data_IF_108438549615
#
_entry.id   IF_108438549615
#
_cell.length_a   1.000
_cell.length_b   1.000
_cell.length_c   1.000
_cell.angle_alpha   90.00
_cell.angle_beta   90.00
_cell.angle_gamma   90.00
#
_symmetry.space_group_name_H-M   'P 1'
#
loop_
_entity.id
_entity.type
_entity.pdbx_description
1 polymer ?
#
# COMPACT_ATOMS: atom_id res chain seq x y z
N UNK A 1 38.24 -21.30 12.29
CA UNK A 1 36.71 -21.10 12.90
C UNK A 1 35.98 -21.27 10.94
N UNK A 2 35.68 -23.03 10.89
CA UNK A 2 34.78 -23.23 10.03
C UNK A 2 32.98 -23.10 9.99
N UNK A 3 32.61 -21.60 9.11
CA UNK A 3 31.41 -21.20 9.27
C UNK A 3 30.76 -22.70 8.57
N UNK A 4 30.15 -23.24 9.19
CA UNK A 4 29.20 -24.76 9.02
C UNK A 4 28.06 -23.53 7.80
N UNK A 5 28.72 -23.77 6.55
CA UNK A 5 26.76 -23.61 5.53
C UNK A 5 25.98 -24.49 5.81
N UNK A 6 24.59 -23.75 6.79
CA UNK A 6 23.37 -24.51 6.88
C UNK A 6 22.77 -25.55 5.37
N UNK A 7 23.12 -26.72 6.30
CA UNK A 7 22.56 -27.75 4.88
C UNK A 7 21.21 -27.38 4.44
N UNK A 8 21.31 -27.16 2.84
CA UNK A 8 20.07 -26.85 2.22
C UNK A 8 19.22 -27.81 2.26
N UNK A 9 18.25 -27.89 3.32
CA UNK A 9 17.40 -28.99 3.04
C UNK A 9 16.48 -28.65 2.08
N UNK A 10 16.76 -28.99 0.80
CA UNK A 10 16.05 -29.00 -0.19
C UNK A 10 14.50 -29.53 -0.06
N UNK A 11 13.33 -27.79 0.35
CA UNK A 11 12.17 -28.30 0.34
C UNK A 11 11.52 -28.75 -1.02
N UNK A 12 10.74 -29.54 -1.02
CA UNK A 12 10.02 -29.70 -2.59
C UNK A 12 8.52 -29.28 -2.02
N UNK A 13 8.30 -28.19 -2.46
CA UNK A 13 6.84 -27.58 -2.75
C UNK A 13 6.58 -27.23 -3.97
N UNK A 14 5.59 -27.93 -5.28
CA UNK A 14 5.52 -28.14 -6.28
C UNK A 14 5.19 -26.67 -7.57
N UNK A 15 4.48 -26.04 -5.95
CA UNK A 15 3.57 -24.55 -6.70
C UNK A 15 5.41 -23.65 -6.36
N UNK A 16 6.11 -24.27 -5.89
CA UNK A 16 7.33 -23.02 -5.56
C UNK A 16 8.18 -23.07 -6.68
N UNK A 17 8.26 -24.10 -7.11
CA UNK A 17 9.48 -25.09 -8.10
C UNK A 17 8.75 -23.94 -9.70
N UNK A 18 7.85 -24.68 -9.51
CA UNK A 18 6.94 -23.63 -10.67
C UNK A 18 7.03 -22.29 -10.84
N UNK A 19 7.54 -21.67 -9.95
CA UNK A 19 7.51 -19.96 -10.28
C UNK A 19 9.13 -19.41 -9.49
N UNK A 20 9.73 -20.66 -9.58
CA UNK A 20 11.43 -20.42 -9.32
C UNK A 20 11.28 -19.91 -7.85
N UNK A 21 10.51 -20.21 -6.92
CA UNK A 21 10.91 -20.07 -5.84
C UNK A 21 11.24 -20.59 -4.78
N UNK A 22 12.53 -20.37 -4.12
CA UNK A 22 12.67 -21.48 -3.17
C UNK A 22 12.47 -21.03 -1.60
N UNK A 23 12.24 -21.90 -0.45
CA UNK A 23 11.95 -21.86 1.16
C UNK A 23 13.00 -22.19 1.99
N UNK A 24 13.58 -21.13 2.50
CA UNK A 24 14.66 -21.20 3.82
C UNK A 24 14.12 -22.42 4.63
N UNK A 25 15.01 -23.13 5.43
CA UNK A 25 14.10 -24.21 6.11
C UNK A 25 13.58 -23.61 7.34
N UNK A 26 14.17 -22.67 7.96
CA UNK A 26 13.53 -22.13 9.03
C UNK A 26 12.40 -21.47 8.92
N UNK A 27 12.21 -20.83 7.59
CA UNK A 27 10.57 -20.27 6.96
C UNK A 27 9.51 -21.57 7.64
N UNK A 28 10.18 -22.69 6.56
CA UNK A 28 9.03 -23.50 6.87
C UNK A 28 8.44 -24.68 7.72
N UNK A 29 10.15 -24.24 8.93
CA UNK A 29 9.25 -25.31 9.66
C UNK A 29 8.86 -24.68 10.64
N UNK A 30 8.53 -23.12 10.50
CA UNK A 30 7.22 -22.14 11.41
C UNK A 30 6.21 -22.38 10.68
N UNK A 31 5.99 -22.34 9.79
CA UNK A 31 4.93 -22.62 8.85
C UNK A 31 3.92 -24.20 9.24
N UNK A 32 4.93 -25.50 9.71
CA UNK A 32 4.64 -26.40 10.17
C UNK A 32 4.09 -26.04 11.67
N UNK A 33 4.33 -25.16 12.44
CA UNK A 33 3.69 -25.10 13.65
C UNK A 33 2.42 -24.18 13.53
N UNK A 34 2.05 -24.03 12.44
CA UNK A 34 0.25 -23.62 12.06
C UNK A 34 -0.65 -24.32 11.89
N UNK A 35 -1.48 -24.35 12.33
CA UNK A 35 -2.67 -25.19 12.26
C UNK A 35 -2.91 -25.88 11.31
N UNK A 36 -3.30 -27.16 10.69
CA UNK A 36 -2.95 -28.14 9.38
C UNK A 36 -3.90 -27.28 8.77
N UNK A 37 -4.79 -26.30 8.94
CA UNK A 37 -6.37 -25.96 7.76
C UNK A 37 -5.77 -25.23 7.36
N UNK A 38 -4.88 -24.06 7.91
CA UNK A 38 -3.84 -22.65 7.13
C UNK A 38 -3.00 -23.45 6.50
N UNK A 39 -2.19 -24.27 6.44
CA UNK A 39 -0.79 -24.38 5.93
C UNK A 39 -0.40 -24.71 4.36
N UNK A 40 -1.42 -25.05 3.59
CA UNK A 40 -1.45 -25.06 2.74
C UNK A 40 -2.05 -23.51 1.80
N UNK A 41 -2.93 -22.58 2.75
CA UNK A 41 -3.19 -21.28 2.23
C UNK A 41 -2.06 -20.71 2.10
N UNK A 42 -1.05 -20.09 3.56
CA UNK A 42 0.34 -20.03 3.89
C UNK A 42 1.10 -20.40 2.98
N UNK A 43 1.51 -21.26 2.52
CA UNK A 43 2.16 -22.14 1.67
C UNK A 43 2.25 -21.38 0.40
N UNK A 44 1.14 -21.62 -0.43
CA UNK A 44 0.68 -20.95 -2.00
C UNK A 44 0.57 -19.44 -1.56
N UNK A 45 0.40 -18.80 -0.72
CA UNK A 45 0.60 -17.35 -0.58
C UNK A 45 1.11 -16.79 -0.35
N UNK A 46 2.87 -17.45 0.41
CA UNK A 46 4.03 -16.80 0.26
C UNK A 46 4.14 -16.85 -1.36
N UNK A 47 4.43 -17.84 -2.15
CA UNK A 47 4.97 -17.80 -3.15
C UNK A 47 4.32 -16.93 -3.96
N UNK A 48 2.84 -16.78 -4.04
CA UNK A 48 2.37 -15.94 -5.22
C UNK A 48 2.94 -14.22 -4.49
N UNK A 49 3.60 -13.91 -3.39
CA UNK A 49 4.06 -12.59 -2.97
C UNK A 49 5.45 -12.72 -3.17
N UNK A 50 5.89 -13.72 -3.19
CA UNK A 50 7.22 -13.86 -3.71
C UNK A 50 7.52 -13.31 -5.09
N UNK A 51 6.74 -13.89 -5.96
CA UNK A 51 6.79 -13.46 -7.32
C UNK A 51 6.29 -12.21 -7.80
N UNK A 52 5.38 -11.81 -7.14
CA UNK A 52 4.84 -10.28 -7.22
C UNK A 52 5.95 -9.58 -7.03
N UNK A 53 6.54 -9.54 -6.04
CA UNK A 53 8.14 -8.94 -5.37
C UNK A 53 8.94 -8.91 -5.61
N UNK A 54 9.43 -9.88 -6.96
CA UNK A 54 10.45 -10.40 -7.77
C UNK A 54 11.50 -11.32 -6.49
N UNK A 55 11.17 -11.32 -5.50
CA UNK A 55 11.85 -12.55 -4.13
C UNK A 55 12.00 -13.49 -4.83
N UNK A 56 13.63 -14.04 -4.89
CA UNK A 56 13.42 -15.72 -5.16
C UNK A 56 13.38 -16.63 -4.00
N UNK A 57 13.48 -16.22 -3.00
CA UNK A 57 13.47 -16.73 -1.23
C UNK A 57 12.41 -16.50 -0.27
N UNK A 58 11.84 -17.47 0.24
CA UNK A 58 10.45 -17.22 1.12
C UNK A 58 11.49 -17.21 2.28
N UNK A 59 11.63 -16.23 3.32
CA UNK A 59 12.65 -15.93 4.42
C UNK A 59 11.74 -16.05 5.86
N UNK A 60 12.13 -15.69 6.64
CA UNK A 60 11.37 -15.74 8.30
C UNK A 60 10.96 -14.37 8.80
N UNK A 61 11.77 -13.09 7.98
CA UNK A 61 11.51 -12.12 7.69
C UNK A 61 9.60 -11.67 7.04
N UNK A 62 10.28 -12.45 5.92
CA UNK A 62 8.85 -12.36 5.10
C UNK A 62 7.41 -13.03 5.36
N UNK A 63 7.59 -14.34 6.12
CA UNK A 63 6.72 -14.38 6.70
C UNK A 63 5.89 -13.34 7.90
N UNK A 64 6.75 -12.98 8.45
CA UNK A 64 5.94 -11.52 9.84
C UNK A 64 5.98 -10.53 8.50
N UNK A 65 6.44 -10.48 7.79
CA UNK A 65 5.90 -9.18 6.84
C UNK A 65 4.62 -9.53 6.21
N UNK A 66 4.45 -10.75 5.48
CA UNK A 66 3.26 -10.75 4.90
C UNK A 66 2.11 -11.93 5.92
N UNK A 67 2.07 -12.01 6.89
CA UNK A 67 1.45 -12.07 8.13
C UNK A 67 0.70 -10.77 8.59
N UNK A 68 1.39 -9.78 8.89
CA UNK A 68 1.33 -8.36 9.56
C UNK A 68 0.14 -7.95 8.33
N UNK A 69 0.68 -7.99 7.00
CA UNK A 69 -0.16 -7.47 5.57
C UNK A 69 -1.71 -8.03 6.05
N UNK A 70 -1.81 -9.38 5.94
CA UNK A 70 -3.05 -10.33 5.97
C UNK A 70 -4.17 -9.60 7.33
N UNK A 71 -2.85 -9.43 8.39
CA UNK A 71 -4.05 -8.79 9.44
C UNK A 71 -4.72 -7.88 9.09
N UNK A 72 -3.77 -7.22 8.75
CA UNK A 72 -4.17 -5.03 8.16
C UNK A 72 -5.58 -5.67 7.46
N UNK A 73 -5.71 -6.25 6.53
CA UNK A 73 -6.62 -6.67 5.47
C UNK A 73 -7.79 -7.73 6.20
N UNK A 74 -7.69 -8.01 6.82
CA UNK A 74 -8.83 -9.13 7.74
C UNK A 74 -8.90 -7.82 8.31
N UNK A 75 -8.68 -6.96 9.27
CA UNK A 75 -9.14 -5.84 10.61
C UNK A 75 -9.66 -4.96 9.15
N UNK A 76 -9.43 -4.72 7.95
CA UNK A 76 -10.60 -3.70 7.28
C UNK A 76 -11.96 -4.55 7.26
N UNK A 77 -11.33 -5.63 7.05
CA UNK A 77 -12.56 -6.55 6.31
C UNK A 77 -14.18 -6.73 7.67
N UNK A 78 -13.17 -7.23 8.76
CA UNK A 78 -14.18 -7.10 10.22
C UNK A 78 -14.38 -5.70 10.33
N UNK A 79 -13.85 -4.59 9.99
CA UNK A 79 -14.77 -3.28 10.17
C UNK A 79 -15.78 -3.48 9.26
N UNK A 80 -15.25 -3.47 7.77
CA UNK A 80 -16.63 -3.44 6.64
C UNK A 80 -17.70 -4.47 7.46
N UNK A 81 -17.43 -5.36 8.44
CA UNK A 81 -18.91 -5.83 8.43
C UNK A 81 -19.68 -5.14 9.43
N UNK A 82 -19.03 -4.25 10.22
CA UNK A 82 -19.55 -3.58 11.23
C UNK A 82 -19.03 -4.12 12.80
N UNK A 83 -18.20 -4.89 12.64
CA UNK A 83 -17.46 -5.28 14.17
C UNK A 83 -16.39 -4.43 14.46
N UNK A 84 -16.60 -3.84 15.60
CA UNK A 84 -15.32 -3.51 16.40
C UNK A 84 -14.09 -3.95 16.97
N UNK A 85 -14.63 -5.56 17.69
CA UNK A 85 -14.40 -6.57 18.13
C UNK A 85 -14.28 -7.78 17.47
N UNK A 86 -13.66 -9.11 18.34
CA UNK A 86 -13.75 -9.88 17.65
C UNK A 86 -14.61 -11.06 18.91
N UNK A 87 -15.71 -11.23 18.90
CA UNK A 87 -16.46 -11.82 19.44
C UNK A 87 -17.14 -13.37 19.14
N UNK A 88 -17.24 -14.49 20.19
CA UNK A 88 -17.40 -15.39 19.97
C UNK A 88 -18.88 -15.59 18.79
N UNK A 89 -19.93 -14.59 18.92
CA UNK A 89 -21.12 -14.31 18.29
C UNK A 89 -21.28 -13.80 17.08
N UNK A 90 -19.73 -13.29 16.80
CA UNK A 90 -19.34 -13.12 15.33
C UNK A 90 -19.47 -14.44 14.48
N UNK A 91 -19.36 -15.30 14.63
CA UNK A 91 -18.95 -16.49 13.79
C UNK A 91 -20.42 -16.67 13.19
N UNK A 92 -21.46 -16.86 13.99
CA UNK A 92 -23.28 -17.19 13.40
C UNK A 92 -23.17 -15.99 12.32
N UNK A 93 -22.59 -14.65 12.23
CA UNK A 93 -23.17 -13.67 11.42
C UNK A 93 -22.04 -13.60 9.92
N UNK A 94 -20.88 -14.60 10.43
CA UNK A 94 -20.16 -14.74 9.27
C UNK A 94 -20.33 -16.31 8.25
N UNK A 95 -20.85 -17.02 8.97
CA UNK A 95 -21.37 -18.52 8.49
C UNK A 95 -23.17 -17.79 7.72
N UNK A 96 -23.79 -17.20 8.20
CA UNK A 96 -24.95 -15.85 7.23
C UNK A 96 -24.70 -15.47 6.14
N UNK A 97 -23.30 -14.53 6.67
CA UNK A 97 -23.24 -14.21 4.55
C UNK A 97 -22.60 -14.79 4.29
N UNK A 98 -21.81 -16.09 4.38
CA UNK A 98 -20.95 -17.00 3.64
C UNK A 98 -21.85 -17.91 3.23
N UNK A 99 -23.00 -18.12 2.96
CA UNK A 99 -23.75 -19.11 3.16
C UNK A 99 -23.94 -19.77 1.50
N UNK A 100 -23.08 -18.63 0.80
CA UNK A 100 -23.36 -19.05 -0.71
C UNK A 100 -22.35 -20.15 -0.93
N UNK A 101 -21.43 -20.09 0.05
CA UNK A 101 -19.99 -21.15 -0.26
C UNK A 101 -20.04 -22.07 0.69
N UNK A 102 -20.03 -23.43 0.32
CA UNK A 102 -20.06 -24.25 1.63
C UNK A 102 -18.86 -24.64 2.50
N UNK A 103 -18.13 -24.67 1.21
CA UNK A 103 -16.34 -24.92 1.81
C UNK A 103 -15.89 -23.79 2.87
N UNK A 104 -16.42 -22.58 2.56
CA UNK A 104 -16.39 -21.40 3.92
C UNK A 104 -16.96 -21.26 4.84
N UNK A 105 -18.01 -22.21 5.01
CA UNK A 105 -18.56 -22.45 6.26
C UNK A 105 -18.19 -23.69 7.08
N UNK A 106 -17.43 -24.39 6.06
CA UNK A 106 -17.27 -25.60 6.58
C UNK A 106 -15.85 -25.02 7.56
N UNK A 107 -15.12 -24.23 7.16
CA UNK A 107 -14.13 -23.69 7.57
C UNK A 107 -14.30 -22.79 8.72
N UNK A 108 -15.17 -22.08 8.67
CA UNK A 108 -15.56 -21.45 9.92
C UNK A 108 -16.20 -22.00 10.95
N UNK A 109 -16.83 -23.35 10.65
CA UNK A 109 -17.02 -24.25 11.96
C UNK A 109 -16.01 -24.98 12.44
N UNK A 110 -14.82 -25.17 11.58
CA UNK A 110 -13.72 -25.98 11.92
C UNK A 110 -13.07 -24.97 12.92
N UNK A 111 -12.52 -23.85 12.62
CA UNK A 111 -12.40 -22.47 13.11
C UNK A 111 -12.96 -22.57 14.57
N UNK A 112 -14.23 -22.14 14.58
CA UNK A 112 -15.03 -22.43 15.90
C UNK A 112 -14.31 -23.61 17.27
N UNK A 113 -14.46 -24.83 16.34
CA UNK A 113 -14.50 -25.78 17.41
C UNK A 113 -12.75 -25.99 17.73
N UNK A 114 -12.23 -25.45 16.73
CA UNK A 114 -10.31 -25.60 16.87
C UNK A 114 -10.17 -24.30 18.19
N UNK A 115 -11.65 -23.08 18.06
CA UNK A 115 -10.91 -22.20 19.18
C UNK A 115 -11.82 -22.66 20.36
N UNK A 116 -12.55 -23.04 20.58
CA UNK A 116 -13.48 -23.84 21.79
C UNK A 116 -12.73 -24.88 22.06
N UNK A 117 -11.61 -25.92 21.98
CA UNK A 117 -10.69 -26.60 22.25
C UNK A 117 -9.67 -25.56 23.08
N UNK A 118 -9.29 -24.67 22.95
CA UNK A 118 -8.48 -23.81 23.16
C UNK A 118 -8.81 -23.55 24.72
N UNK A 119 -7.93 -23.51 26.19
CA UNK A 119 -8.33 -23.77 27.28
C UNK A 119 -8.02 -22.37 27.99
N UNK A 120 -6.73 -21.93 27.37
CA UNK A 120 -5.92 -21.03 27.59
C UNK A 120 -6.55 -19.66 26.60
N UNK A 121 -7.08 -18.85 26.59
CA UNK A 121 -7.12 -17.53 25.99
C UNK A 121 -6.32 -17.06 26.40
N UNK A 122 -4.94 -16.60 24.74
CA UNK A 122 -4.09 -15.87 24.64
C UNK A 122 -4.51 -14.70 24.36
N UNK A 123 -4.25 -13.68 25.39
CA UNK A 123 -4.57 -12.40 25.27
C UNK A 123 -3.92 -11.34 24.85
N UNK A 124 -2.93 -11.76 24.25
CA UNK A 124 -1.60 -11.14 23.44
C UNK A 124 -2.10 -11.08 22.12
N UNK A 125 -2.51 -12.11 21.63
CA UNK A 125 -3.58 -12.48 20.25
C UNK A 125 -4.51 -11.13 19.92
N UNK A 126 -5.08 -11.14 21.39
CA UNK A 126 -6.36 -10.30 20.85
C UNK A 126 -6.02 -8.59 21.19
N UNK A 127 -5.07 -8.52 21.71
CA UNK A 127 -3.94 -7.06 21.92
C UNK A 127 -3.68 -6.63 20.80
N UNK A 128 -2.79 -7.30 20.27
CA UNK A 128 -2.54 -7.34 18.72
C UNK A 128 -3.00 -7.24 17.42
N UNK A 129 -4.75 -8.03 17.85
CA UNK A 129 -5.63 -8.15 16.88
C UNK A 129 -6.39 -6.48 17.02
N UNK A 130 -6.57 -5.83 18.21
CA UNK A 130 -7.00 -4.50 18.89
C UNK A 130 -6.16 -3.54 18.32
N UNK A 131 -4.71 -3.59 18.19
CA UNK A 131 -3.72 -2.42 17.37
C UNK A 131 -3.80 -2.94 15.96
N UNK A 132 -3.76 -3.96 15.59
CA UNK A 132 -4.36 -3.85 13.73
C UNK A 132 -5.78 -2.93 13.58
N UNK A 133 -6.90 -3.00 14.54
CA UNK A 133 -7.92 -2.94 14.13
C UNK A 133 -7.88 -1.34 14.30
N UNK A 134 -7.00 -0.53 15.44
CA UNK A 134 -7.51 0.92 15.62
C UNK A 134 -6.55 1.61 14.45
N UNK A 135 -5.35 1.01 13.61
CA UNK A 135 -4.11 1.88 12.45
C UNK A 135 -5.41 1.83 11.55
N UNK A 136 -6.33 0.58 11.62
CA UNK A 136 -6.78 0.12 9.99
C UNK A 136 -7.71 1.41 9.72
N UNK A 137 -8.07 2.12 8.46
CA UNK A 137 -9.05 2.87 8.26
C UNK A 137 -9.73 2.09 8.05
N UNK A 138 -11.12 2.68 8.31
CA UNK A 138 -12.51 2.41 8.07
C UNK A 138 -12.98 2.84 6.65
N UNK A 139 -12.56 3.27 5.64
CA UNK A 139 -12.65 4.02 4.49
C UNK A 139 -11.31 3.72 3.82
N UNK A 140 -10.84 4.01 2.39
CA UNK A 140 -9.98 4.01 2.00
C UNK A 140 -8.82 2.97 1.90
N UNK A 141 -7.61 3.15 1.50
CA UNK A 141 -6.60 1.74 1.34
C UNK A 141 -5.78 1.52 2.84
N UNK A 142 -5.82 0.59 3.55
CA UNK A 142 -4.92 0.27 4.52
C UNK A 142 -3.11 0.40 4.52
N UNK A 143 -1.97 0.86 4.85
CA UNK A 143 -1.16 1.20 4.46
C UNK A 143 -0.51 0.51 5.56
N UNK A 144 0.68 -0.10 4.86
CA UNK A 144 1.38 -0.64 5.90
C UNK A 144 2.23 0.21 7.12
N UNK A 145 3.01 -0.36 7.96
CA UNK A 145 3.84 0.60 8.97
C UNK A 145 4.67 1.04 8.79
N UNK A 146 5.97 0.64 7.29
CA UNK A 146 6.58 1.29 6.57
C UNK A 146 6.70 2.20 5.82
N UNK A 147 5.33 2.25 4.90
CA UNK A 147 4.77 2.63 4.33
C UNK A 147 4.13 4.35 4.85
N UNK A 148 3.85 3.74 6.09
CA UNK A 148 3.07 5.12 7.09
C UNK A 148 4.72 6.00 7.92
N UNK A 149 5.66 5.40 7.85
CA UNK A 149 6.99 5.71 8.65
C UNK A 149 7.89 6.71 7.29
N UNK A 150 7.77 6.12 5.87
CA UNK A 150 8.23 7.16 4.59
C UNK A 150 7.53 7.92 4.51
N UNK A 151 6.09 7.79 4.81
CA UNK A 151 5.08 9.12 4.40
C UNK A 151 5.15 10.66 5.12
N UNK A 152 5.84 9.94 6.56
CA UNK A 152 6.42 11.03 7.75
C UNK A 152 6.98 11.85 7.40
N UNK A 153 8.26 11.36 6.21
CA UNK A 153 8.92 11.94 5.67
C UNK A 153 8.66 13.24 4.61
N UNK A 154 7.55 12.76 4.27
CA UNK A 154 7.34 13.42 2.92
C UNK A 154 6.35 15.05 3.45
N UNK A 155 7.02 16.07 2.74
CA UNK A 155 6.59 17.31 3.14
C UNK A 155 5.40 17.56 2.63
N UNK A 156 4.17 18.60 4.08
CA UNK A 156 3.42 18.81 3.89
C UNK A 156 2.21 19.24 2.98
N UNK A 157 3.05 19.83 1.98
CA UNK A 157 2.41 20.65 1.10
C UNK A 157 1.97 19.32 -0.28
N UNK A 158 3.09 18.06 -0.34
CA UNK A 158 3.11 17.04 -1.28
C UNK A 158 2.10 16.03 -0.53
N UNK A 159 1.77 15.35 0.76
CA UNK A 159 1.47 14.83 1.49
C UNK A 159 -0.04 14.15 0.67
N UNK A 160 -1.36 14.99 1.13
CA UNK A 160 -2.47 14.74 0.09
C UNK A 160 -2.12 14.33 -1.20
N UNK A 161 -1.28 14.78 -1.98
CA UNK A 161 -1.48 14.38 -3.59
C UNK A 161 -0.83 13.14 -3.77
N UNK A 162 0.54 12.85 -3.30
CA UNK A 162 0.94 11.55 -3.02
C UNK A 162 0.28 10.45 -2.30
N UNK A 163 -0.54 10.82 -1.06
CA UNK A 163 -1.65 10.03 -0.93
C UNK A 163 -2.56 9.36 -1.98
N UNK A 164 -2.78 10.18 -2.63
CA UNK A 164 -4.43 10.03 -3.70
C UNK A 164 -3.51 9.36 -4.92
N UNK A 165 -2.20 9.60 -5.39
CA UNK A 165 -1.57 9.10 -6.54
C UNK A 165 -0.70 7.13 -6.04
N UNK A 166 -0.53 7.27 -5.24
CA UNK A 166 0.29 5.89 -4.10
C UNK A 166 -0.92 4.94 -4.27
N UNK A 167 -2.11 5.88 -3.76
CA UNK A 167 -3.69 4.53 -3.62
C UNK A 167 -4.42 5.03 -4.80
N UNK A 168 -3.84 5.39 -6.01
CA UNK A 168 -4.02 4.88 -7.75
C UNK A 168 -3.76 4.00 -8.02
N UNK A 169 -1.95 4.57 -8.05
CA UNK A 169 -1.31 3.35 -8.09
C UNK A 169 -1.19 1.68 -7.83
N UNK A 170 -1.78 1.61 -6.39
CA UNK A 170 -1.68 0.76 -5.59
C UNK A 170 -3.41 -0.37 -6.42
N UNK A 171 -3.98 0.32 -6.63
CA UNK A 171 -5.14 0.03 -6.96
C UNK A 171 -5.21 -0.66 -8.51
N UNK A 172 -4.40 0.19 -9.62
CA UNK A 172 -4.57 -0.04 -11.01
C UNK A 172 -3.37 -1.51 -10.64
N UNK A 173 -2.26 -1.75 -10.04
CA UNK A 173 -1.87 -2.70 -10.01
C UNK A 173 -2.22 -4.02 -9.12
N UNK A 174 -3.69 -3.96 -8.77
CA UNK A 174 -4.33 -4.84 -8.43
C UNK A 174 -3.91 -4.89 -6.78
N UNK A 175 -3.37 -4.19 -5.96
CA UNK A 175 -2.78 -4.17 -4.30
C UNK A 175 -3.95 -4.00 -3.93
N UNK A 176 -4.46 -4.66 -2.87
CA UNK A 176 -5.74 -4.34 -1.38
C UNK A 176 -4.63 -3.02 -0.37
N UNK A 177 -3.52 -2.47 -0.56
CA UNK A 177 -2.77 -2.15 0.94
C UNK A 177 -2.04 -1.59 0.42
N UNK A 178 -1.59 -0.19 0.82
CA UNK A 178 -0.17 0.25 0.04
C UNK A 178 0.99 -0.39 1.43
N UNK A 179 2.33 -0.32 0.28
CA UNK A 179 3.48 -1.32 0.78
C UNK A 179 4.56 0.31 0.53
N UNK A 180 5.89 -0.18 1.42
CA UNK A 180 6.82 0.86 1.00
C UNK A 180 7.29 0.93 -0.33
N UNK A 181 7.23 -0.35 -1.42
CA UNK A 181 7.71 -0.76 -2.54
C UNK A 181 6.67 0.53 -3.20
N UNK A 182 5.66 0.58 -3.47
CA UNK A 182 4.45 1.48 -4.09
C UNK A 182 5.46 2.93 -4.08
N UNK A 183 5.69 3.37 -2.60
CA UNK A 183 6.07 4.61 -2.16
C UNK A 183 7.13 4.94 -2.90
N UNK A 184 7.99 4.09 -3.11
CA UNK A 184 9.34 4.51 -3.68
C UNK A 184 9.37 4.75 -5.22
N UNK A 185 8.46 3.76 -5.91
CA UNK A 185 8.21 3.92 -7.03
C UNK A 185 7.20 4.46 -7.47
N UNK A 186 6.40 5.34 -7.01
CA UNK A 186 5.56 6.53 -7.02
C UNK A 186 6.97 7.90 -7.03
N UNK A 187 7.36 7.63 -5.95
CA UNK A 187 8.33 8.92 -5.75
C UNK A 187 9.40 8.75 -6.74
N UNK A 188 9.68 7.92 -7.31
CA UNK A 188 10.63 7.68 -8.04
C UNK A 188 10.76 8.40 -9.41
N UNK A 189 9.20 7.84 -9.78
CA UNK A 189 8.50 8.68 -11.32
C UNK A 189 7.86 10.01 -11.09
N UNK A 190 7.16 10.58 -9.74
CA UNK A 190 6.94 11.75 -9.78
C UNK A 190 7.67 12.68 -8.81
N UNK A 191 8.57 12.66 -8.10
CA UNK A 191 9.46 13.78 -7.13
C UNK A 191 10.23 13.89 -8.18
N UNK A 192 10.87 15.52 -8.28
CA UNK A 192 12.04 15.80 -9.07
C UNK A 192 12.98 15.44 -7.97
N UNK A 193 14.66 14.90 -9.05
CA UNK A 193 15.81 15.48 -7.98
C UNK A 193 16.21 16.26 -6.77
N UNK A 194 15.67 17.81 -7.20
CA UNK A 194 16.00 18.49 -6.53
C UNK A 194 15.09 18.24 -5.22
N UNK A 195 13.87 17.68 -5.28
CA UNK A 195 12.83 17.48 -3.93
C UNK A 195 13.21 16.27 -3.49
N UNK A 196 13.40 15.20 -3.83
CA UNK A 196 14.31 14.26 -3.37
C UNK A 196 16.01 14.56 -2.20
N UNK A 197 16.42 15.37 -2.89
CA UNK A 197 17.70 16.09 -2.31
C UNK A 197 17.51 16.44 -0.88
N UNK A 198 16.29 17.58 -1.32
CA UNK A 198 15.55 18.47 0.18
C UNK A 198 15.36 16.84 0.97
N UNK A 199 14.90 15.99 0.96
CA UNK A 199 14.30 15.16 1.71
C UNK A 199 15.47 14.07 1.82
N UNK A 200 16.71 14.49 1.82
CA UNK A 200 17.83 13.50 2.05
C UNK A 200 17.30 11.94 1.75
N UNK A 201 16.93 11.97 0.21
CA UNK A 201 17.14 10.67 -0.50
C UNK A 201 18.67 11.29 -1.14
N UNK A 202 18.79 9.98 -1.99
CA UNK A 202 20.19 9.64 -2.03
C UNK A 202 19.65 9.98 -3.90
N UNK A 203 20.41 11.48 -4.48
CA UNK A 203 19.99 11.28 -6.25
C UNK A 203 21.35 11.85 -6.30
N UNK A 204 21.80 10.69 -7.74
CA UNK A 204 23.04 11.00 -8.65
C UNK A 204 22.81 12.73 -9.03
N UNK A 205 23.96 13.16 -9.51
CA UNK A 205 24.87 13.69 -10.14
C UNK A 205 23.97 13.78 -11.28
N UNK A 206 23.40 12.78 -12.25
CA UNK A 206 22.83 13.22 -13.56
C UNK A 206 21.35 13.14 -13.10
N UNK A 207 20.92 12.46 -12.40
CA UNK A 207 19.39 13.32 -11.94
C UNK A 207 19.52 14.58 -11.78
N UNK A 208 20.09 15.21 -10.98
CA UNK A 208 20.13 16.96 -10.86
C UNK A 208 20.42 17.10 -12.15
N UNK A 209 21.39 16.97 -12.83
CA UNK A 209 21.83 17.20 -14.11
C UNK A 209 20.70 17.39 -15.40
N UNK A 210 19.69 16.28 -15.33
CA UNK A 210 18.81 16.14 -16.37
C UNK A 210 17.53 16.99 -15.77
N UNK A 211 17.42 16.86 -14.46
CA UNK A 211 16.12 18.36 -14.16
C UNK A 211 16.53 19.63 -14.58
N UNK A 212 18.37 19.84 -14.40
CA UNK A 212 18.31 21.27 -14.36
C UNK A 212 18.61 21.36 -16.07
N UNK A 213 19.03 20.35 -17.29
CA UNK A 213 18.01 20.57 -18.55
C UNK A 213 17.09 20.71 -19.02
N UNK A 214 15.94 19.95 -18.18
CA UNK A 214 14.51 20.42 -18.34
C UNK A 214 13.85 21.71 -17.65
N UNK A 215 14.48 22.06 -16.52
CA UNK A 215 14.33 23.44 -16.12
C UNK A 215 14.74 24.74 -17.04
N UNK A 216 15.60 24.45 -17.90
CA UNK A 216 16.28 25.22 -18.90
C UNK A 216 15.64 24.82 -20.09
N UNK A 217 14.79 24.28 -20.72
CA UNK A 217 14.01 24.21 -21.56
C UNK A 217 13.54 25.41 -21.73
N UNK A 218 12.99 25.43 -22.83
CA UNK A 218 11.67 26.76 -23.12
C UNK A 218 10.52 26.68 -22.22
N UNK A 219 9.82 27.25 -21.50
CA UNK A 219 8.70 27.13 -21.01
C UNK A 219 7.96 26.22 -21.42
N UNK A 220 7.68 24.99 -21.04
CA UNK A 220 6.06 24.75 -22.15
C UNK A 220 5.28 25.05 -20.56
N UNK A 221 4.32 25.45 -22.06
CA UNK A 221 3.15 25.22 -21.54
C UNK A 221 2.18 24.12 -21.24
N UNK A 222 1.76 24.16 -19.77
CA UNK A 222 1.08 23.21 -19.34
C UNK A 222 0.09 22.95 -20.15
N UNK A 223 0.04 21.11 -20.56
CA UNK A 223 -1.12 20.81 -21.34
C UNK A 223 -2.70 21.35 -20.58
N UNK A 224 -3.64 22.33 -20.55
CA UNK A 224 -4.79 22.33 -20.11
C UNK A 224 -6.23 21.80 -20.88
N UNK A 225 -6.63 21.14 -19.93
CA UNK A 225 -7.80 19.95 -19.72
C UNK A 225 -9.31 20.61 -19.82
N UNK A 226 -9.26 21.84 -19.07
CA UNK A 226 -10.36 22.82 -19.11
C UNK A 226 -9.59 24.48 -19.30
N UNK A 227 -11.19 24.86 -19.39
CA UNK A 227 -10.58 26.85 -20.14
C UNK A 227 -10.28 27.27 -18.65
N UNK A 228 -8.85 27.59 -18.80
CA UNK A 228 -8.79 28.57 -17.44
C UNK A 228 -8.98 30.42 -17.91
N UNK A 229 -9.61 30.72 -16.95
CA UNK A 229 -9.13 32.30 -17.13
C UNK A 229 -8.20 33.20 -16.87
N UNK A 230 -7.69 34.05 -17.68
CA UNK A 230 -6.37 34.35 -17.80
C UNK A 230 -5.83 34.87 -16.64
N UNK A 231 -6.27 35.03 -15.70
CA UNK A 231 -5.34 35.95 -14.19
C UNK A 231 -5.35 34.44 -13.85
N UNK A 232 -6.19 33.13 -13.88
CA UNK A 232 -5.73 32.50 -13.08
C UNK A 232 -4.64 32.07 -13.35
N UNK A 233 -4.24 31.66 -14.66
CA UNK A 233 -3.49 31.15 -15.80
C UNK A 233 -1.96 32.10 -15.76
N UNK A 234 -1.93 33.29 -15.59
CA UNK A 234 -0.78 34.18 -15.23
C UNK A 234 -0.19 33.39 -14.21
N UNK A 235 -1.33 33.47 -12.39
CA UNK A 235 -0.03 32.70 -11.47
C UNK A 235 0.34 31.44 -11.47
N UNK A 236 -0.30 30.42 -12.39
CA UNK A 236 0.51 29.35 -12.48
C UNK A 236 1.43 29.54 -13.01
N UNK A 237 1.87 30.38 -14.15
CA UNK A 237 2.81 30.63 -14.93
C UNK A 237 4.05 30.91 -14.55
N UNK A 238 3.27 31.87 -12.76
CA UNK A 238 5.01 32.29 -11.98
C UNK A 238 5.28 31.40 -11.60
N UNK A 239 4.80 30.06 -11.25
CA UNK A 239 5.22 28.82 -10.44
C UNK A 239 6.75 28.70 -11.48
N UNK A 240 8.08 29.32 -11.10
CA UNK A 240 9.13 28.32 -12.07
C UNK A 240 9.65 27.10 -12.26
N UNK A 241 9.17 26.47 -11.26
CA UNK A 241 9.33 24.71 -11.41
C UNK A 241 8.25 24.37 -12.47
N UNK A 242 8.67 23.55 -13.29
CA UNK A 242 7.55 23.18 -14.16
C UNK A 242 6.89 22.37 -13.67
N UNK A 243 7.44 21.10 -13.24
CA UNK A 243 7.14 20.00 -12.26
C UNK A 243 5.41 20.79 -11.44
N UNK A 244 6.08 21.60 -10.45
CA UNK A 244 5.23 21.77 -9.57
C UNK A 244 3.88 22.38 -10.27
N UNK A 245 4.60 23.27 -11.28
CA UNK A 245 3.18 24.20 -12.53
C UNK A 245 2.49 23.14 -12.85
N UNK A 246 2.91 22.43 -13.51
CA UNK A 246 1.98 20.85 -14.01
C UNK A 246 1.10 20.31 -13.61
N UNK A 247 1.90 19.93 -11.55
CA UNK A 247 1.03 19.72 -10.71
C UNK A 247 0.31 19.91 -9.88
N UNK A 248 0.42 21.51 -10.07
CA UNK A 248 -1.08 22.76 -9.56
C UNK A 248 -1.93 22.62 -11.27
N UNK A 249 -1.58 22.71 -11.87
CA UNK A 249 -2.64 22.67 -13.00
C UNK A 249 -3.68 21.33 -12.65
N UNK A 250 -2.83 20.27 -12.86
CA UNK A 250 -3.76 18.88 -13.32
C UNK A 250 -5.13 19.25 -11.36
N UNK A 251 -4.16 19.01 -10.44
CA UNK A 251 -4.57 18.83 -8.93
C UNK A 251 -6.06 20.24 -9.40
N UNK A 252 -5.67 21.53 -9.14
CA UNK A 252 -6.95 22.15 -9.92
C UNK A 252 -7.92 22.04 -11.00
N UNK A 253 -7.72 21.36 -11.57
CA UNK A 253 -8.92 20.90 -12.71
C UNK A 253 -9.46 19.83 -12.40
N UNK A 254 -8.67 19.21 -11.51
CA UNK A 254 -9.27 17.73 -10.87
C UNK A 254 -10.47 17.93 -9.85
N UNK A 255 -10.21 18.92 -8.72
CA UNK A 255 -10.70 19.41 -8.04
C UNK A 255 -11.98 20.94 -8.64
N UNK A 256 -11.93 21.12 -9.31
CA UNK A 256 -12.98 21.66 -10.41
C UNK A 256 -14.11 20.65 -11.04
N UNK A 257 -13.33 20.02 -11.64
CA UNK A 257 -13.97 18.72 -11.87
C UNK A 257 -14.91 18.01 -11.53
N UNK A 258 -14.44 17.78 -10.02
CA UNK A 258 -15.36 17.20 -9.17
C UNK A 258 -16.27 17.86 -8.03
N UNK A 259 -16.23 19.20 -8.00
CA UNK A 259 -16.88 20.02 -7.41
C UNK A 259 -17.53 20.86 -7.57
N UNK A 260 -17.11 21.50 -9.32
CA UNK A 260 -17.99 22.18 -9.91
C UNK A 260 -18.47 22.29 -10.88
N UNK A 261 -17.85 20.68 -12.00
CA UNK A 261 -18.02 20.21 -13.17
C UNK A 261 -16.95 20.28 -13.87
N UNK A 262 -17.68 19.21 -15.12
CA UNK A 262 -16.20 18.70 -16.12
C UNK A 262 -15.83 20.14 -17.30
N UNK A 263 -16.71 20.91 -17.41
CA UNK A 263 -16.72 21.48 -18.22
C UNK A 263 -16.53 23.27 -17.82
N UNK A 264 -16.10 23.35 -15.87
CA UNK A 264 -16.56 24.69 -15.60
C UNK A 264 -14.91 24.99 -15.84
N UNK A 265 -15.06 26.48 -16.06
CA UNK A 265 -13.71 27.62 -16.38
C UNK A 265 -13.24 27.63 -14.80
N UNK A 266 -11.77 27.73 -15.00
CA UNK A 266 -10.95 27.87 -13.54
C UNK A 266 -10.80 29.45 -13.27
N UNK A 267 -11.78 29.97 -12.50
CA UNK A 267 -11.51 31.23 -12.40
C UNK A 267 -11.02 31.57 -11.14
N UNK A 268 -10.54 32.81 -10.96
CA UNK A 268 -9.65 32.76 -10.21
C UNK A 268 -9.78 32.25 -8.46
N UNK A 269 -10.97 32.83 -8.26
CA UNK A 269 -11.52 32.08 -7.09
C UNK A 269 -11.67 31.08 -6.82
N UNK A 270 -11.59 30.05 -7.78
CA UNK A 270 -11.61 28.58 -7.91
C UNK A 270 -10.13 28.02 -7.71
N UNK A 271 -9.20 29.02 -8.68
CA UNK A 271 -7.74 29.04 -8.27
C UNK A 271 -7.42 29.32 -7.00
N UNK A 272 -7.81 30.33 -6.42
CA UNK A 272 -7.50 30.91 -5.13
C UNK A 272 -8.39 29.79 -3.98
N UNK A 273 -8.98 28.93 -4.23
CA UNK A 273 -9.36 28.21 -3.55
C UNK A 273 -8.82 26.78 -3.30
N UNK A 274 -8.73 26.66 -4.25
CA UNK A 274 -8.14 25.31 -4.75
C UNK A 274 -6.50 24.80 -5.08
N UNK A 275 -5.45 26.12 -4.98
CA UNK A 275 -4.81 26.43 -4.99
C UNK A 275 -3.75 25.80 -3.35
N UNK A 276 -2.77 25.58 -3.86
CA UNK A 276 -1.43 25.43 -2.64
C UNK A 276 -1.62 26.65 -1.83
N UNK A 277 -2.21 26.06 -0.10
CA UNK A 277 -2.07 27.35 0.84
C UNK A 277 -0.45 26.83 1.14
N UNK A 278 0.43 27.67 0.92
CA UNK A 278 1.72 27.30 1.30
C UNK A 278 2.20 27.17 2.85
#
# INVERSE_FOLDING_TARGET
MNEKTPSTEIIDHPYARENNVEWHPEAWERVKHAPEFVRPGIRKLMVQRCVKRGYKIVTSDFLTEIRNESMMLVSKRVKGFGFEELTMDSFEVAKEKMRQSPRKVEVIEEIEDFLSMRTEKKDDIVEKFKSYMEVTPSSGMPWNKEALEKMEKVPPFVLGMAKQTIEARARERGDKMVTAGIIEEVFTNIMPASAKQAMGIEVTEDELKEEQTQTDAPQDIPEFELKWHDDALQKVMRIPISFIRNMAVKRIEQEVRKNEGPDKEVTMELFERYRFSF
#
